data_IF_440245858167
#
_entry.id   IF_440245858167
#
_cell.length_a   1.000
_cell.length_b   1.000
_cell.length_c   1.000
_cell.angle_alpha   90.00
_cell.angle_beta   90.00
_cell.angle_gamma   90.00
#
_symmetry.space_group_name_H-M   'P 1'
#
loop_
_entity.id
_entity.type
_entity.pdbx_description
1 polymer ?
#
# COMPACT_ATOMS: atom_id res chain seq x y z
N UNK A 1 -20.99 1.00 51.23
CA UNK A 1 -20.65 1.42 50.25
C UNK A 1 -19.36 2.12 49.90
N UNK A 2 -18.51 1.39 49.31
CA UNK A 2 -17.57 1.76 48.07
C UNK A 2 -17.19 1.02 47.55
N UNK A 3 -17.55 1.53 46.32
CA UNK A 3 -17.73 1.02 44.95
C UNK A 3 -16.16 1.74 44.37
N UNK A 4 -14.82 1.24 44.78
CA UNK A 4 -13.77 1.88 44.12
C UNK A 4 -13.61 1.87 41.81
N UNK A 5 -13.62 3.00 41.64
CA UNK A 5 -13.80 2.71 40.29
C UNK A 5 -12.28 2.32 39.92
N UNK A 6 -11.80 1.20 39.52
CA UNK A 6 -10.65 1.26 38.82
C UNK A 6 -10.35 2.19 37.61
N UNK A 7 -9.64 2.89 37.40
CA UNK A 7 -9.45 3.86 36.03
C UNK A 7 -9.02 2.60 35.02
N UNK A 8 -9.82 2.93 33.79
CA UNK A 8 -9.87 2.14 32.50
C UNK A 8 -8.40 2.79 32.25
N UNK A 9 -6.98 2.61 32.12
CA UNK A 9 -5.70 2.88 32.09
C UNK A 9 -5.76 2.02 30.26
N UNK A 10 -6.22 2.38 29.48
CA UNK A 10 -5.99 2.12 28.05
C UNK A 10 -4.41 1.99 28.18
N UNK A 11 -3.85 0.65 28.00
CA UNK A 11 -2.64 0.41 27.53
C UNK A 11 -2.04 1.49 26.15
N UNK A 12 -1.57 2.49 26.15
CA UNK A 12 -1.06 3.26 24.86
C UNK A 12 -0.37 2.04 23.97
N UNK A 13 -1.19 1.01 23.41
CA UNK A 13 -0.08 0.23 22.73
C UNK A 13 0.47 0.97 21.70
N UNK A 14 1.84 0.99 21.46
CA UNK A 14 1.98 1.82 20.80
C UNK A 14 2.42 1.13 19.13
N UNK A 15 1.17 2.09 18.47
CA UNK A 15 1.20 1.32 17.15
C UNK A 15 2.25 1.78 16.70
N UNK A 16 3.10 0.27 16.78
CA UNK A 16 4.17 0.25 15.92
C UNK A 16 4.40 0.50 14.71
N UNK A 17 4.83 1.85 14.56
CA UNK A 17 4.21 2.49 13.66
C UNK A 17 5.47 2.10 12.41
N UNK A 18 5.18 0.87 11.57
CA UNK A 18 6.47 0.45 10.34
C UNK A 18 6.48 1.41 9.57
N UNK A 19 7.74 1.45 9.37
CA UNK A 19 8.48 2.59 8.71
C UNK A 19 7.75 2.37 7.12
N UNK A 20 7.31 3.83 6.95
CA UNK A 20 6.79 3.82 5.44
C UNK A 20 7.56 3.21 4.53
N UNK A 21 7.16 2.84 3.47
CA UNK A 21 7.70 1.63 1.86
C UNK A 21 8.42 2.50 1.12
N UNK A 22 8.32 4.32 1.51
CA UNK A 22 9.08 4.69 0.02
C UNK A 22 9.91 5.39 1.09
N UNK A 23 10.86 5.46 0.83
CA UNK A 23 12.09 6.66 1.36
C UNK A 23 12.31 8.19 1.02
N UNK A 24 12.23 9.09 1.55
CA UNK A 24 12.20 10.68 0.77
C UNK A 24 12.95 10.51 -0.67
N UNK A 25 13.59 9.89 -0.94
CA UNK A 25 14.59 9.74 -2.05
C UNK A 25 14.00 8.83 -3.23
N UNK A 26 13.46 8.27 -3.39
CA UNK A 26 13.09 7.43 -3.82
C UNK A 26 12.23 8.19 -5.11
N UNK A 27 12.62 8.05 -6.10
CA UNK A 27 11.82 8.74 -7.26
C UNK A 27 10.63 7.24 -7.59
N UNK A 28 9.33 7.97 -7.40
CA UNK A 28 8.35 7.25 -8.15
C UNK A 28 7.73 6.72 -9.74
N UNK A 29 8.43 6.51 -10.64
CA UNK A 29 8.22 6.63 -12.23
C UNK A 29 7.89 5.71 -12.56
N UNK A 30 7.13 4.97 -13.45
CA UNK A 30 6.64 4.13 -14.14
C UNK A 30 7.59 3.37 -14.55
N UNK A 31 8.76 3.64 -14.98
CA UNK A 31 10.23 2.87 -14.94
C UNK A 31 10.84 2.07 -14.29
N UNK A 32 10.14 2.36 -12.17
CA UNK A 32 10.89 1.63 -11.40
C UNK A 32 9.52 0.85 -11.44
N UNK A 33 9.69 -0.65 -12.10
CA UNK A 33 8.86 -1.64 -12.08
C UNK A 33 9.05 -2.40 -10.57
N UNK A 34 10.02 -2.69 -9.67
CA UNK A 34 10.33 -3.52 -8.65
C UNK A 34 9.50 -2.27 -7.11
N UNK A 35 9.78 -1.17 -7.65
CA UNK A 35 8.65 0.00 -6.71
C UNK A 35 7.32 -0.50 -6.82
N UNK A 36 7.11 -0.07 -7.79
CA UNK A 36 5.78 -0.23 -8.54
C UNK A 36 4.90 -1.58 -8.61
N UNK A 37 5.52 -2.86 -8.59
CA UNK A 37 5.12 -4.11 -7.75
C UNK A 37 4.59 -4.31 -7.16
N UNK A 38 5.18 -3.66 -6.06
CA UNK A 38 5.00 -3.72 -4.47
C UNK A 38 3.44 -3.12 -3.85
N UNK A 39 3.03 -2.05 -4.58
CA UNK A 39 1.62 -1.18 -4.58
C UNK A 39 0.44 -1.71 -5.69
N UNK A 40 0.72 -3.09 -6.22
CA UNK A 40 -0.77 -3.61 -6.93
C UNK A 40 -0.69 -4.98 -6.45
N UNK A 41 -2.09 -5.55 -6.02
CA UNK A 41 -2.33 -6.59 -5.68
C UNK A 41 -1.86 -7.97 -6.58
N UNK A 42 -1.74 -9.28 -6.83
CA UNK A 42 -1.72 -10.03 -7.60
C UNK A 42 -2.92 -10.06 -8.74
N UNK A 43 -4.09 -9.54 -8.82
CA UNK A 43 -5.02 -9.65 -9.64
C UNK A 43 -4.83 -8.18 -10.64
N UNK A 44 -3.68 -7.84 -10.02
CA UNK A 44 -3.08 -6.28 -11.07
C UNK A 44 -3.94 -5.50 -10.59
N UNK A 45 -4.66 -5.19 -9.15
CA UNK A 45 -5.09 -3.68 -8.88
C UNK A 45 -4.37 -2.55 -8.08
N UNK A 46 -4.65 -2.10 -8.31
CA UNK A 46 -3.96 -0.99 -7.35
C UNK A 46 -4.31 -0.77 -5.62
N UNK A 47 -3.57 -1.21 -4.81
CA UNK A 47 -3.80 -1.10 -3.31
C UNK A 47 -3.98 0.35 -2.93
N UNK A 48 -4.91 0.25 -2.20
CA UNK A 48 -5.37 1.62 -0.97
C UNK A 48 -4.48 2.20 -0.60
N UNK A 49 -4.61 3.60 -0.09
CA UNK A 49 -3.42 4.17 0.36
C UNK A 49 -3.49 3.70 1.93
N UNK A 50 -4.56 3.65 2.66
CA UNK A 50 -4.73 2.66 3.63
C UNK A 50 -3.76 0.97 4.50
N UNK A 51 -4.32 0.78 2.80
CA UNK A 51 -2.82 -0.56 3.26
C UNK A 51 -1.52 -0.31 2.85
N UNK A 52 -1.63 0.87 1.87
CA UNK A 52 -0.30 1.13 1.51
C UNK A 52 0.90 2.02 2.39
N UNK A 53 -0.15 2.35 3.47
CA UNK A 53 0.57 3.38 4.86
C UNK A 53 1.48 4.20 4.10
N UNK A 54 0.94 5.02 2.61
CA UNK A 54 1.53 6.28 2.18
C UNK A 54 1.45 7.41 2.52
N UNK A 55 1.64 8.28 2.24
CA UNK A 55 1.46 10.04 2.07
C UNK A 55 -0.25 9.94 0.75
N UNK A 56 -0.51 10.98 0.99
CA UNK A 56 -1.84 11.47 -0.14
C UNK A 56 -0.85 11.82 -1.23
N UNK A 57 0.44 12.47 -1.29
CA UNK A 57 1.13 12.93 -2.52
C UNK A 57 1.70 11.80 -2.90
N UNK A 58 2.26 10.83 -1.95
CA UNK A 58 3.16 10.04 -2.63
C UNK A 58 1.65 8.16 -3.41
N UNK A 59 0.39 8.94 -2.84
CA UNK A 59 -0.32 7.62 -4.00
C UNK A 59 -1.11 8.32 -4.66
N UNK A 60 -0.92 9.88 -4.98
CA UNK A 60 -0.92 9.95 -6.23
C UNK A 60 -0.26 9.86 -7.11
N UNK A 61 1.53 10.00 -6.88
CA UNK A 61 2.41 9.81 -7.89
C UNK A 61 2.36 8.44 -8.07
N UNK A 62 2.21 7.24 -7.38
CA UNK A 62 2.21 6.03 -7.80
C UNK A 62 0.86 5.66 -8.58
N UNK A 63 -0.24 6.00 -8.22
CA UNK A 63 -1.32 6.02 -9.08
C UNK A 63 -1.20 6.38 -10.48
N UNK A 64 -0.92 7.36 -10.98
CA UNK A 64 0.03 7.76 -12.06
C UNK A 64 1.31 7.15 -12.71
N UNK A 65 2.28 6.86 -12.11
CA UNK A 65 3.18 5.75 -12.22
C UNK A 65 2.67 4.30 -12.82
N UNK A 66 1.76 3.81 -12.47
CA UNK A 66 1.00 2.29 -12.38
C UNK A 66 0.11 2.88 -13.48
N UNK A 67 -0.24 3.86 -13.71
CA UNK A 67 -1.37 3.68 -14.77
C UNK A 67 -0.93 4.41 -16.33
N UNK A 68 0.28 4.64 -16.36
CA UNK A 68 1.70 5.09 -17.25
C UNK A 68 1.85 3.60 -17.48
N UNK A 69 2.51 2.44 -16.83
CA UNK A 69 3.14 1.87 -16.97
C UNK A 69 1.82 0.86 -17.63
N UNK A 70 0.86 0.69 -17.04
CA UNK A 70 0.18 -0.02 -17.99
C UNK A 70 -0.77 0.65 -19.23
N UNK A 71 -0.11 1.95 -19.89
CA UNK A 71 -0.88 1.99 -21.01
C UNK A 71 0.04 1.74 -21.85
N UNK A 72 1.56 1.74 -21.19
CA UNK A 72 2.83 1.00 -22.28
C UNK A 72 3.05 -0.73 -21.95
N UNK A 73 1.80 -0.91 -21.78
CA UNK A 73 2.08 -2.51 -21.39
C UNK A 73 3.17 -3.45 -20.59
N UNK A 74 3.89 -2.16 -19.49
CA UNK A 74 4.31 -2.78 -18.66
C UNK A 74 3.92 -3.86 -16.85
N UNK A 75 2.72 -3.16 -17.26
CA UNK A 75 1.51 -4.22 -16.77
C UNK A 75 0.54 -3.96 -17.02
N UNK A 76 -0.24 -5.36 -16.71
CA UNK A 76 -1.56 -5.94 -17.32
C UNK A 76 -2.67 -5.28 -16.30
N UNK A 77 -4.01 -5.05 -16.75
CA UNK A 77 -5.16 -4.74 -16.66
C UNK A 77 -5.83 -5.86 -15.55
N UNK A 78 -5.11 -6.73 -15.85
CA UNK A 78 -6.29 -7.94 -14.78
C UNK A 78 -5.28 -9.32 -15.32
N UNK A 79 -5.03 -9.74 -14.13
CA UNK A 79 -4.37 -11.36 -13.84
C UNK A 79 -5.61 -12.12 -13.59
N UNK A 80 -5.72 -12.84 -14.62
CA UNK A 80 -6.28 -14.33 -14.43
C UNK A 80 -5.93 -15.29 -14.06
N UNK A 81 -6.21 -15.07 -12.49
CA UNK A 81 -5.16 -16.50 -11.66
C UNK A 81 -5.79 -17.72 -12.16
N UNK A 82 -6.93 -18.04 -12.49
CA UNK A 82 -8.41 -19.17 -12.52
C UNK A 82 -7.19 -20.27 -13.24
N UNK A 83 -5.71 -19.63 -14.22
CA UNK A 83 -5.58 -20.71 -15.24
C UNK A 83 -4.51 -22.24 -14.74
N UNK A 84 -3.75 -21.69 -13.35
CA UNK A 84 -2.66 -22.43 -12.59
C UNK A 84 -3.70 -23.74 -11.56
N UNK A 85 -4.85 -23.95 -11.55
CA UNK A 85 -5.57 -24.53 -10.87
C UNK A 85 -6.09 -26.16 -11.27
N UNK A 86 -5.82 -26.70 -12.28
CA UNK A 86 -5.75 -27.71 -13.09
C UNK A 86 -4.53 -29.13 -12.53
#
# INVERSE_FOLDING_TARGET
MNKSKRPFTKSKRSFRRRLPPIQSGDRIDYRNMSLIRRFISEQGKILSRRVNRVTLKQQRLITIAIKQARILSLLPFLNNQKQFER
#
